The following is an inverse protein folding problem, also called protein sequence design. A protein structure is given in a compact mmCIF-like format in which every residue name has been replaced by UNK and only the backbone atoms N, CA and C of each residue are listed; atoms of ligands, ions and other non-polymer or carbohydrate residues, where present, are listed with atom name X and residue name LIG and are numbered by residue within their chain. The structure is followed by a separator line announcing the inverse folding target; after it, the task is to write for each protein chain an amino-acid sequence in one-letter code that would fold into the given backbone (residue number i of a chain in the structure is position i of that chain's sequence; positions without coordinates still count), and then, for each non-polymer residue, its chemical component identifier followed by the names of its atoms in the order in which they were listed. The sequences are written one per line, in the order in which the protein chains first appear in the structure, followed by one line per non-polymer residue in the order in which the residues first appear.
data_IF_151234123624
#
_entry.id   IF_151234123624
#
_cell.length_a   1.000
_cell.length_b   1.000
_cell.length_c   1.000
_cell.angle_alpha   90.00
_cell.angle_beta   90.00
_cell.angle_gamma   90.00
#
_symmetry.space_group_name_H-M   'P 1'
#
loop_
_entity.id
_entity.type
_entity.pdbx_description
1 polymer ?
#
# COMPACT_ATOMS: atom_id res chain seq x y z
N UNK A 1 11.23 -3.49 13.68
CA UNK A 1 10.66 -4.66 12.11
C UNK A 1 11.77 -3.79 11.15
N UNK A 2 11.81 -4.49 9.93
CA UNK A 2 12.57 -3.95 9.04
C UNK A 2 11.01 -3.46 8.54
N UNK A 3 10.80 -2.26 8.63
CA UNK A 3 10.20 -1.63 7.67
C UNK A 3 10.66 -1.88 6.23
N UNK A 4 10.26 -2.75 5.16
CA UNK A 4 10.62 -2.34 3.91
C UNK A 4 10.22 -1.61 3.13
N UNK A 5 11.23 -0.46 3.34
CA UNK A 5 11.05 0.75 1.94
C UNK A 5 10.41 0.46 0.78
N UNK A 6 9.57 0.91 0.18
CA UNK A 6 9.19 0.87 -1.59
C UNK A 6 10.65 1.66 -1.96
N UNK A 7 11.17 0.64 -2.35
CA UNK A 7 12.75 0.62 -2.98
C UNK A 7 12.53 0.42 -4.53
N UNK A 8 13.30 1.00 -5.56
CA UNK A 8 13.12 0.81 -7.18
C UNK A 8 15.01 0.46 -7.26
N UNK A 9 15.72 -0.60 -8.49
CA UNK A 9 16.50 -0.60 -8.98
C UNK A 9 16.97 0.14 -10.35
N UNK A 10 17.84 1.05 -9.96
CA UNK A 10 17.60 2.12 -11.35
C UNK A 10 19.04 2.29 -12.19
N UNK A 11 18.21 1.54 -13.62
CA UNK A 11 19.07 1.65 -14.88
C UNK A 11 18.84 2.01 -15.58
N UNK A 12 19.66 2.18 -16.89
CA UNK A 12 19.11 2.71 -18.06
C UNK A 12 19.15 1.42 -18.90
N UNK A 13 17.99 2.27 -20.23
CA UNK A 13 17.97 1.43 -21.09
C UNK A 13 19.28 1.25 -21.94
N UNK A 14 19.97 2.48 -21.64
CA UNK A 14 21.59 2.37 -22.76
C UNK A 14 22.30 1.04 -22.45
N UNK A 15 22.33 1.16 -20.70
CA UNK A 15 23.45 0.37 -20.34
C UNK A 15 22.87 -0.91 -20.24
N UNK A 16 21.73 -1.37 -19.72
CA UNK A 16 21.31 -2.57 -19.87
C UNK A 16 20.92 -3.19 -21.19
N UNK A 17 20.93 -2.56 -22.47
CA UNK A 17 20.92 -3.08 -24.05
C UNK A 17 22.37 -3.55 -24.19
N UNK A 18 23.32 -3.13 -23.28
CA UNK A 18 25.01 -3.41 -23.87
C UNK A 18 25.02 -4.07 -22.59
N UNK A 19 24.33 -4.69 -21.62
CA UNK A 19 24.69 -6.09 -20.56
C UNK A 19 25.85 -4.97 -19.50
N UNK A 20 25.58 -3.80 -19.48
CA UNK A 20 26.75 -3.72 -18.62
C UNK A 20 25.43 -2.52 -17.04
N UNK A 21 26.41 -3.63 -16.63
CA UNK A 21 25.45 -4.19 -14.72
C UNK A 21 25.90 -2.68 -14.22
N UNK A 22 25.07 -1.74 -14.13
CA UNK A 22 25.81 -0.56 -13.03
C UNK A 22 24.35 0.46 -12.69
N UNK A 23 23.37 -0.88 -12.43
CA UNK A 23 22.16 -0.24 -11.43
C UNK A 23 22.64 -0.24 -9.83
N UNK A 24 21.62 0.69 -9.51
CA UNK A 24 21.73 1.16 -7.75
C UNK A 24 20.36 0.88 -7.33
N UNK A 25 20.01 0.26 -5.81
CA UNK A 25 18.95 0.04 -4.63
C UNK A 25 18.25 1.69 -5.10
N UNK A 26 17.88 2.90 -5.12
CA UNK A 26 17.07 3.68 -4.22
C UNK A 26 15.94 3.89 -3.85
N UNK A 27 15.54 4.53 -2.99
CA UNK A 27 14.74 4.66 -1.92
C UNK A 27 13.63 5.54 -2.11
N UNK A 28 12.68 6.00 -2.64
CA UNK A 28 12.20 7.43 -2.97
C UNK A 28 12.05 7.60 -1.45
N UNK A 29 10.87 7.11 -0.57
CA UNK A 29 10.91 7.71 0.80
C UNK A 29 12.14 8.05 1.03
N UNK A 30 13.18 8.61 0.74
CA UNK A 30 14.19 9.04 1.52
C UNK A 30 14.97 10.52 1.23
N UNK A 31 13.79 10.79 0.49
CA UNK A 31 13.85 12.15 -0.11
C UNK A 31 12.88 13.01 -0.04
N UNK A 32 13.32 14.23 -0.28
CA UNK A 32 11.93 15.53 0.25
C UNK A 32 11.22 15.71 -0.78
N UNK A 33 11.70 15.27 -2.20
CA UNK A 33 10.69 16.20 -3.39
C UNK A 33 10.89 14.92 -4.33
N UNK A 34 9.95 14.52 -5.28
CA UNK A 34 10.39 13.75 -6.86
C UNK A 34 11.21 14.37 -7.70
N UNK A 35 11.81 16.05 -7.37
CA UNK A 35 12.90 16.28 -7.99
C UNK A 35 14.55 15.91 -7.51
N UNK A 36 14.54 15.72 -6.55
CA UNK A 36 15.39 15.48 -5.68
C UNK A 36 15.45 13.90 -5.82
N UNK A 37 14.94 13.07 -5.94
CA UNK A 37 14.88 11.31 -6.03
C UNK A 37 15.21 11.40 -7.37
N UNK A 38 14.67 12.02 -8.78
CA UNK A 38 15.30 11.76 -10.00
C UNK A 38 16.50 12.18 -10.13
N UNK A 39 17.10 13.20 -9.84
CA UNK A 39 18.30 14.21 -9.63
C UNK A 39 19.40 13.20 -9.20
N UNK A 40 18.81 12.27 -8.05
CA UNK A 40 19.92 11.30 -8.11
C UNK A 40 19.73 10.05 -8.52
N UNK A 41 18.88 9.67 -9.22
CA UNK A 41 19.23 8.45 -10.75
C UNK A 41 19.33 8.60 -11.65
N UNK A 42 19.32 10.36 -11.57
CA UNK A 42 20.39 10.91 -13.16
C UNK A 42 21.70 11.18 -12.71
N UNK A 43 21.91 11.10 -11.61
CA UNK A 43 23.54 11.28 -10.76
C UNK A 43 24.55 10.01 -10.89
N UNK A 44 23.46 9.27 -10.58
CA UNK A 44 23.82 7.60 -10.69
C UNK A 44 24.72 7.00 -12.30
N UNK A 45 24.19 7.74 -13.43
CA UNK A 45 24.27 7.61 -14.81
C UNK A 45 25.05 8.82 -15.39
N UNK A 46 25.60 9.79 -15.01
CA UNK A 46 26.09 11.31 -14.98
C UNK A 46 27.23 11.01 -16.37
N UNK A 47 27.70 9.55 -16.35
CA UNK A 47 28.42 9.12 -17.60
C UNK A 47 28.25 8.94 -19.01
N UNK A 48 26.63 9.01 -18.86
CA UNK A 48 25.65 9.01 -20.00
C UNK A 48 25.13 10.47 -20.89
N UNK A 49 25.42 10.74 -21.70
CA UNK A 49 24.86 12.01 -22.41
C UNK A 49 23.23 12.72 -22.04
N UNK A 50 22.38 11.16 -22.68
CA UNK A 50 20.87 11.26 -22.32
C UNK A 50 20.67 9.94 -21.48
N UNK A 51 20.79 9.58 -20.63
CA UNK A 51 20.48 8.57 -19.49
C UNK A 51 18.67 8.15 -20.02
N UNK A 52 18.17 7.49 -20.45
CA UNK A 52 16.96 6.77 -19.95
C UNK A 52 16.61 5.57 -19.13
N UNK A 53 15.93 6.34 -18.06
CA UNK A 53 15.86 5.84 -16.57
C UNK A 53 14.81 4.59 -16.86
N UNK A 54 15.28 3.51 -16.10
CA UNK A 54 14.78 1.85 -16.60
C UNK A 54 14.29 1.36 -14.88
N UNK A 55 13.63 1.06 -14.29
CA UNK A 55 13.56 -0.01 -12.86
C UNK A 55 13.60 -0.60 -13.29
N UNK A 56 14.40 -1.50 -13.10
CA UNK A 56 14.21 -2.92 -14.11
C UNK A 56 13.54 -4.01 -12.77
N UNK A 57 14.21 -3.51 -11.17
CA UNK A 57 13.49 -4.15 -10.31
C UNK A 57 12.92 -3.34 -9.22
N UNK A 58 11.29 -3.64 -8.25
CA UNK A 58 10.97 -2.97 -7.55
C UNK A 58 10.42 -3.81 -6.12
N UNK A 59 10.68 -3.36 -5.42
CA UNK A 59 10.55 -4.30 -3.58
C UNK A 59 9.33 -3.21 -3.17
N UNK A 60 8.89 -3.58 -2.38
CA UNK A 60 7.94 -3.31 -1.24
C UNK A 60 6.64 -1.84 -1.87
N UNK A 61 6.43 -1.73 -3.11
CA UNK A 61 5.11 -1.68 -4.09
C UNK A 61 4.11 -2.10 -4.32
N UNK A 62 2.85 -1.48 -3.90
CA UNK A 62 1.45 -2.02 -4.20
C UNK A 62 1.61 -3.00 -5.57
N UNK A 63 0.79 -4.12 -5.40
CA UNK A 63 1.17 -4.92 -6.44
C UNK A 63 0.22 -4.51 -7.91
N UNK A 64 0.41 -4.87 -8.75
CA UNK A 64 -0.08 -4.42 -10.41
C UNK A 64 0.62 -2.98 -11.30
N UNK A 65 1.20 -2.85 -10.80
CA UNK A 65 2.21 -1.91 -11.04
C UNK A 65 1.11 0.08 -11.14
N UNK A 66 0.62 0.21 -9.92
CA UNK A 66 -0.33 0.67 -9.65
C UNK A 66 0.27 2.34 -9.00
N UNK A 67 1.66 1.92 -7.98
CA UNK A 67 2.29 3.20 -7.98
C UNK A 67 3.74 3.32 -8.86
N UNK A 68 3.88 2.32 -9.57
CA UNK A 68 5.53 2.27 -10.25
C UNK A 68 5.77 1.76 -11.63
N UNK A 69 6.56 1.95 -12.77
CA UNK A 69 6.27 1.06 -13.86
C UNK A 69 7.97 1.13 -14.47
N UNK A 70 7.90 0.06 -15.03
CA UNK A 70 9.25 0.00 -15.56
C UNK A 70 10.02 0.99 -16.52
N UNK A 71 9.22 2.09 -17.55
CA UNK A 71 10.38 2.98 -17.77
C UNK A 71 10.81 4.58 -16.74
N UNK A 72 11.02 4.12 -15.73
CA UNK A 72 11.33 5.08 -14.82
C UNK A 72 10.05 5.87 -14.41
N UNK A 73 9.25 5.36 -13.76
CA UNK A 73 8.02 6.57 -13.49
C UNK A 73 7.78 5.83 -11.97
N UNK A 74 7.28 6.60 -10.94
CA UNK A 74 6.88 6.60 -9.69
C UNK A 74 5.63 7.15 -9.79
N UNK A 75 4.81 7.03 -9.10
CA UNK A 75 3.47 7.80 -8.54
C UNK A 75 4.20 8.86 -6.97
N UNK A 76 4.37 10.17 -7.49
CA UNK A 76 5.11 10.79 -5.97
C UNK A 76 3.95 10.94 -5.21
N UNK A 77 2.61 10.68 -5.18
CA UNK A 77 1.62 11.00 -4.48
C UNK A 77 1.56 9.77 -3.43
N UNK A 78 1.93 8.55 -4.14
CA UNK A 78 2.02 7.27 -3.21
C UNK A 78 3.19 7.45 -2.49
N UNK A 79 4.33 7.98 -2.83
CA UNK A 79 5.22 8.31 -1.94
C UNK A 79 5.02 8.95 -0.32
N UNK A 80 4.26 10.07 -1.24
CA UNK A 80 4.22 11.32 0.25
C UNK A 80 2.96 10.44 1.03
N UNK A 81 2.03 9.85 0.58
CA UNK A 81 1.13 8.93 1.11
C UNK A 81 2.23 8.11 2.56
N UNK A 82 2.37 7.04 1.74
CA UNK A 82 3.54 6.40 2.32
C UNK A 82 4.72 7.01 3.63
N UNK A 83 4.91 8.10 3.01
CA UNK A 83 6.07 8.51 4.58
C UNK A 83 4.63 9.20 5.13
N UNK A 84 3.65 9.89 5.52
CA UNK A 84 2.19 10.29 6.03
C UNK A 84 1.99 8.95 6.80
N UNK A 85 1.71 7.90 6.39
CA UNK A 85 1.22 6.41 6.49
C UNK A 85 2.47 6.04 7.98
N UNK A 86 3.46 5.95 7.40
CA UNK A 86 4.84 5.75 8.16
C UNK A 86 5.22 6.34 8.97
N UNK A 87 5.14 7.28 9.45
CA UNK A 87 4.68 8.48 10.77
C UNK A 87 3.95 7.86 11.49
N UNK A 88 2.62 7.21 11.17
CA UNK A 88 1.26 7.12 11.71
C UNK A 88 1.33 5.11 12.09
N UNK A 89 2.44 5.13 11.65
CA UNK A 89 2.60 3.49 11.84
C UNK A 89 1.73 2.49 10.93
N UNK A 90 1.32 3.17 9.72
CA UNK A 90 0.27 2.46 9.14
C UNK A 90 0.89 2.25 7.27
N UNK A 91 2.15 2.22 7.16
CA UNK A 91 2.81 1.56 6.26
C UNK A 91 1.78 0.50 5.32
N UNK A 92 1.97 -0.64 5.88
CA UNK A 92 1.59 -1.49 5.12
C UNK A 92 -0.01 -1.31 5.29
N UNK A 93 -0.95 -0.77 6.02
CA UNK A 93 -2.36 -0.58 5.43
C UNK A 93 -2.48 0.59 4.30
N UNK A 94 -1.69 1.21 4.62
CA UNK A 94 -1.82 2.11 3.44
C UNK A 94 -1.09 1.71 1.94
N UNK A 95 -0.41 0.11 2.01
CA UNK A 95 -0.14 -0.32 0.82
C UNK A 95 -1.43 -1.07 0.70
N UNK A 96 -1.32 -1.75 1.21
CA UNK A 96 -3.06 -2.91 0.99
C UNK A 96 -4.12 -2.05 0.30
N UNK A 97 -4.31 -0.56 0.86
CA UNK A 97 -5.78 -0.07 0.52
C UNK A 97 -5.05 0.89 -0.85
N UNK A 98 -4.02 0.75 -1.32
CA UNK A 98 -3.84 1.27 -2.64
C UNK A 98 -3.57 -0.02 -3.43
N UNK A 99 -3.42 -1.20 -2.89
CA UNK A 99 -3.61 -2.56 -3.58
C UNK A 99 -5.67 -2.76 -4.17
N UNK A 100 -5.85 -2.63 -3.25
CA UNK A 100 -7.66 -2.76 -3.03
C UNK A 100 -8.31 -1.50 -4.05
N UNK A 101 -7.91 -0.47 -3.78
CA UNK A 101 -8.56 0.78 -4.27
C UNK A 101 -8.27 1.66 -6.07
N UNK A 102 -6.90 1.21 -6.22
CA UNK A 102 -5.97 1.40 -7.02
C UNK A 102 -6.16 3.30 -6.79
N UNK A 103 -6.17 3.53 -5.79
CA UNK A 103 -6.19 5.07 -5.51
C UNK A 103 -4.37 5.66 -4.30
N UNK A 104 -4.14 6.79 -4.71
CA UNK A 104 -3.15 6.65 -3.98
C UNK A 104 -2.73 7.82 -2.87
N UNK A 105 -4.07 8.60 -2.88
CA UNK A 105 -4.82 9.53 -2.32
C UNK A 105 -5.04 9.35 -0.60
N UNK A 106 -3.97 9.82 -0.37
CA UNK A 106 -3.49 9.33 1.61
C UNK A 106 -4.97 10.01 2.26
N UNK A 107 -5.25 11.07 1.93
CA UNK A 107 -6.93 11.51 2.93
C UNK A 107 -8.38 10.50 2.90
N UNK A 108 -8.38 9.73 1.64
CA UNK A 108 -9.06 8.80 1.42
C UNK A 108 -8.47 7.80 2.08
N UNK A 109 -7.80 7.19 2.12
CA UNK A 109 -7.25 6.04 2.74
C UNK A 109 -7.53 6.23 4.83
N UNK A 110 -7.02 7.50 5.02
CA UNK A 110 -7.26 8.14 6.53
C UNK A 110 -9.04 7.55 6.64
N UNK A 111 -10.15 8.42 6.01
CA UNK A 111 -11.09 8.40 5.65
C UNK A 111 -11.53 7.03 5.59
N UNK A 112 -11.31 5.89 5.15
CA UNK A 112 -11.68 4.79 4.86
C UNK A 112 -11.03 3.29 5.84
N UNK A 113 -9.77 3.61 6.21
CA UNK A 113 -9.28 2.56 7.12
C UNK A 113 -10.07 2.48 8.29
N UNK A 114 -10.27 1.48 8.76
CA UNK A 114 -10.84 0.96 9.82
C UNK A 114 -10.08 0.28 10.95
N UNK A 115 -9.49 -0.52 10.13
CA UNK A 115 -8.16 -1.08 11.55
C UNK A 115 -8.12 -2.24 10.72
N UNK A 116 -7.22 -3.75 11.96
CA UNK A 116 -6.84 -4.81 11.47
C UNK A 116 -7.67 -5.72 11.88
N UNK A 117 -8.11 -6.84 11.22
CA UNK A 117 -8.33 -8.06 11.52
C UNK A 117 -7.79 -9.33 11.02
N UNK A 118 -7.83 -10.47 11.84
CA UNK A 118 -7.52 -12.33 11.67
C UNK A 118 -8.26 -12.57 10.15
N UNK A 119 -9.76 -11.96 10.17
CA UNK A 119 -10.65 -12.61 9.54
C UNK A 119 -11.85 -11.57 9.46
N UNK A 120 -12.38 -11.54 8.12
CA UNK A 120 -13.60 -11.10 7.96
C UNK A 120 -14.76 -11.26 9.10
N UNK A 121 -14.80 -12.95 9.75
CA UNK A 121 -15.52 -13.02 10.74
C UNK A 121 -15.17 -12.81 12.24
N UNK A 122 -14.01 -12.55 12.32
CA UNK A 122 -13.27 -12.07 13.32
C UNK A 122 -13.25 -10.54 13.40
N UNK A 123 -13.84 -9.80 12.48
CA UNK A 123 -13.99 -8.47 12.53
C UNK A 123 -15.69 -8.29 12.60
N UNK A 124 -16.57 -8.80 12.04
CA UNK A 124 -17.87 -8.78 12.39
C UNK A 124 -18.10 -9.28 13.48
N UNK A 125 -17.72 -10.18 14.65
CA UNK A 125 -17.94 -10.32 15.68
C UNK A 125 -17.43 -8.91 16.46
N UNK A 126 -16.13 -8.58 16.51
CA UNK A 126 -15.64 -7.58 17.15
C UNK A 126 -16.43 -6.22 16.95
N UNK A 127 -16.81 -6.00 15.48
CA UNK A 127 -17.62 -4.81 14.98
C UNK A 127 -19.02 -4.87 16.01
N UNK A 128 -19.93 -6.22 15.77
CA UNK A 128 -21.20 -5.88 16.19
C UNK A 128 -21.14 -5.84 17.80
N UNK A 129 -20.11 -6.24 18.60
CA UNK A 129 -19.94 -5.96 19.94
C UNK A 129 -19.67 -4.95 20.19
N UNK A 130 -18.64 -3.78 19.73
CA UNK A 130 -18.27 -2.86 20.26
C UNK A 130 -19.43 -1.43 19.60
N UNK A 131 -20.23 -2.17 18.48
CA UNK A 131 -21.01 -0.86 18.15
C UNK A 131 -22.31 -1.22 18.98
N UNK A 132 -22.61 -2.33 20.08
CA UNK A 132 -23.72 -2.77 20.45
C UNK A 132 -24.71 -3.49 20.28
N UNK A 133 -24.98 -3.84 19.06
CA UNK A 133 -25.51 -4.32 18.02
C UNK A 133 -26.19 -5.86 18.17
N UNK A 134 -25.25 -5.89 19.56
CA UNK A 134 -25.61 -7.53 20.05
C UNK A 134 -26.20 -7.09 21.34
N UNK A 135 -26.13 -5.74 22.07
CA UNK A 135 -26.16 -5.59 23.32
C UNK A 135 -28.06 -5.61 23.85
N UNK A 136 -29.09 -5.72 22.93
CA UNK A 136 -30.32 -5.92 23.37
C UNK A 136 -30.86 -7.67 23.57
N UNK A 137 -29.85 -8.53 22.83
CA UNK A 137 -30.33 -9.92 22.30
C UNK A 137 -30.09 -10.88 23.65
N UNK A 138 -30.72 -11.39 24.02
CA UNK A 138 -30.28 -12.44 25.12
C UNK A 138 -29.67 -13.18 24.96
N UNK A 139 -28.50 -13.50 26.62
CA UNK A 139 -27.82 -14.27 26.50
C UNK A 139 -27.18 -15.60 25.66
N UNK A 140 -28.68 -16.23 25.62
CA UNK A 140 -29.07 -17.59 25.12
C UNK A 140 -29.07 -17.36 23.58
N UNK A 141 -29.04 -16.22 23.00
CA UNK A 141 -29.35 -16.46 21.55
C UNK A 141 -27.97 -16.28 20.76
N UNK A 142 -26.60 -15.40 21.59
CA UNK A 142 -25.21 -15.01 21.27
C UNK A 142 -24.98 -16.16 20.70
N UNK A 143 -24.77 -17.65 21.39
CA UNK A 143 -24.19 -18.58 20.65
C UNK A 143 -24.59 -19.45 19.73
N UNK A 144 -26.00 -18.69 19.01
CA UNK A 144 -26.54 -19.09 17.84
C UNK A 144 -26.36 -18.38 16.28
N UNK A 145 -25.54 -17.34 16.72
CA UNK A 145 -25.26 -16.28 16.04
C UNK A 145 -23.90 -16.89 15.04
N UNK A 146 -24.16 -16.88 13.64
CA UNK A 146 -23.65 -17.58 12.62
C UNK A 146 -22.63 -15.81 12.00
N UNK A 147 -21.77 -15.74 12.84
CA UNK A 147 -20.92 -14.70 12.63
C UNK A 147 -20.50 -14.78 10.75
N UNK A 148 -20.21 -15.61 10.68
CA UNK A 148 -19.86 -16.19 9.25
C UNK A 148 -20.61 -15.65 8.07
N UNK A 149 -22.20 -16.16 8.23
CA UNK A 149 -22.33 -15.19 7.85
C UNK A 149 -22.73 -14.04 7.57
N UNK A 150 -22.71 -13.61 8.80
CA UNK A 150 -23.17 -11.78 9.18
C UNK A 150 -21.95 -10.87 8.02
N UNK A 151 -20.80 -11.65 8.12
CA UNK A 151 -19.69 -10.96 7.55
C UNK A 151 -19.75 -11.37 6.21
N UNK A 152 -20.12 -12.30 5.15
CA UNK A 152 -20.33 -12.08 3.91
C UNK A 152 -21.18 -11.17 3.59
N UNK A 153 -22.56 -10.79 4.62
CA UNK A 153 -23.42 -9.69 4.01
C UNK A 153 -22.47 -8.56 4.26
N UNK A 154 -21.78 -8.21 5.57
CA UNK A 154 -21.50 -6.89 5.89
C UNK A 154 -20.27 -6.62 5.16
N UNK A 155 -19.22 -7.42 4.53
CA UNK A 155 -18.31 -7.31 3.64
C UNK A 155 -18.70 -7.81 1.89
N UNK A 156 -20.39 -8.00 1.69
CA UNK A 156 -20.79 -7.36 0.28
C UNK A 156 -20.66 -5.92 -0.24
N UNK A 157 -20.76 -5.06 1.26
CA UNK A 157 -21.30 -3.79 0.48
C UNK A 157 -20.57 -2.82 1.40
N UNK A 158 -20.68 -2.77 2.63
CA UNK A 158 -20.22 -1.87 4.03
C UNK A 158 -18.98 -1.65 3.98
N UNK A 159 -17.87 -3.42 3.66
CA UNK A 159 -16.40 -3.31 4.66
C UNK A 159 -15.74 -4.12 3.09
N UNK A 160 -14.72 -4.09 2.93
CA UNK A 160 -13.60 -4.71 2.37
C UNK A 160 -12.22 -4.98 3.31
N UNK A 161 -12.23 -5.90 3.24
CA UNK A 161 -10.48 -6.00 3.29
C UNK A 161 -9.52 -6.56 2.55
N UNK A 162 -8.20 -6.39 2.46
CA UNK A 162 -6.96 -6.31 2.00
C UNK A 162 -5.83 -6.57 3.15
N UNK A 163 -5.34 -7.74 2.80
CA UNK A 163 -4.03 -8.39 3.81
C UNK A 163 -4.23 -8.09 5.43
N UNK A 164 -5.29 -8.73 5.36
CA UNK A 164 -5.61 -8.19 7.33
C UNK A 164 -6.13 -6.66 7.72
N UNK A 165 -5.99 -5.60 6.62
CA UNK A 165 -6.44 -4.53 6.84
C UNK A 165 -8.29 -4.28 6.31
N UNK A 166 -8.89 -3.52 7.28
CA UNK A 166 -10.31 -3.75 6.72
C UNK A 166 -10.51 -1.81 6.62
N UNK A 167 -11.20 -2.26 5.58
CA UNK A 167 -11.45 -0.58 5.30
C UNK A 167 -12.95 -0.56 4.51
N UNK A 168 -13.66 0.46 4.62
CA UNK A 168 -15.20 0.86 4.53
C UNK A 168 -14.67 1.30 3.14
N UNK A 169 -16.07 0.66 2.37
CA UNK A 169 -16.36 0.93 0.50
C UNK A 169 -17.14 2.26 0.94
N UNK A 170 -16.44 3.15 0.24
CA UNK A 170 -17.05 4.82 0.02
C UNK A 170 -18.43 4.85 -0.77
#
# INVERSE_FOLDING_TARGET
MNNELPAVFVETYGKYNNGIMAGKWLYPTEYDSRADFYAACFELHADESQPELMFTEVENFPNGNAAVSEPGWIDWEFIEGYQKADENHHAAAYVAFVEWSYDTDYSKFEDLYYGEAESEEAFTESFLHDTGALSELPDWVLPAIDFEYLARDLFSSDFAMQDGFVFRNG
#
